data_IF_604603695460
#
_entry.id   IF_604603695460
#
_cell.length_a   1.000
_cell.length_b   1.000
_cell.length_c   1.000
_cell.angle_alpha   90.00
_cell.angle_beta   90.00
_cell.angle_gamma   90.00
#
_symmetry.space_group_name_H-M   'P 1'
#
loop_
_entity.id
_entity.type
_entity.pdbx_description
1 polymer ?
#
# COMPACT_ATOMS: atom_id res chain seq x y z
N UNK A 1 -18.64 -15.03 79.00
CA UNK A 1 -19.61 -15.99 78.12
C UNK A 1 -19.15 -15.26 76.62
N UNK A 2 -18.95 -15.95 75.74
CA UNK A 2 -18.33 -15.96 74.28
C UNK A 2 -19.43 -15.25 73.69
N UNK A 3 -19.10 -15.05 71.91
CA UNK A 3 -19.62 -14.46 70.94
C UNK A 3 -19.93 -13.03 70.36
N UNK A 4 -19.28 -12.52 69.44
CA UNK A 4 -19.04 -13.31 68.14
C UNK A 4 -18.02 -12.18 67.37
N UNK A 5 -16.96 -12.92 66.57
CA UNK A 5 -15.95 -12.33 65.74
C UNK A 5 -16.68 -12.12 64.34
N UNK A 6 -15.93 -11.06 63.26
CA UNK A 6 -16.39 -11.12 61.75
C UNK A 6 -17.01 -10.25 60.87
N UNK A 7 -16.53 -8.86 60.54
CA UNK A 7 -16.54 -8.48 59.67
C UNK A 7 -15.48 -7.80 59.20
N UNK A 8 -14.80 -8.26 58.68
CA UNK A 8 -14.00 -8.56 57.17
C UNK A 8 -13.68 -7.63 56.50
N UNK A 9 -12.31 -7.28 56.18
CA UNK A 9 -11.51 -6.35 55.25
C UNK A 9 -12.23 -6.10 54.12
N UNK A 10 -12.54 -4.78 53.67
CA UNK A 10 -12.83 -5.17 52.58
C UNK A 10 -12.45 -3.41 51.68
N UNK A 11 -11.60 -3.83 50.63
CA UNK A 11 -11.07 -2.49 49.63
C UNK A 11 -10.19 -1.73 50.04
N UNK A 12 -8.59 -1.74 49.92
CA UNK A 12 -7.55 -1.26 49.50
C UNK A 12 -7.03 -2.17 48.47
N UNK A 13 -7.76 -2.28 47.17
CA UNK A 13 -6.75 -2.75 46.17
C UNK A 13 -6.93 -1.41 44.53
N UNK A 14 -6.78 -0.38 45.01
CA UNK A 14 -6.03 0.07 44.03
C UNK A 14 -5.39 -0.23 42.65
N UNK A 15 -6.03 -0.89 41.71
CA UNK A 15 -4.84 -1.46 41.04
C UNK A 15 -4.21 -0.10 40.31
N UNK A 16 -3.37 0.16 40.38
CA UNK A 16 -2.17 0.67 39.56
C UNK A 16 -2.29 0.01 38.04
N UNK A 17 -3.00 0.19 37.29
CA UNK A 17 -3.09 0.07 35.97
C UNK A 17 -2.00 1.13 35.32
N UNK A 18 -0.85 0.52 34.90
CA UNK A 18 -0.34 1.74 34.32
C UNK A 18 -1.13 1.66 33.22
N UNK A 19 -1.60 3.13 33.04
CA UNK A 19 -1.73 3.74 31.67
C UNK A 19 -1.01 3.66 30.92
N UNK A 20 -0.26 2.79 30.12
CA UNK A 20 0.74 3.18 28.82
C UNK A 20 -0.09 4.70 28.31
N UNK A 21 0.24 6.00 29.10
CA UNK A 21 -0.59 7.08 28.15
C UNK A 21 0.85 6.67 26.40
N UNK A 22 -0.05 7.15 25.91
CA UNK A 22 0.50 6.54 24.62
C UNK A 22 0.32 8.19 23.85
N UNK A 23 1.75 8.83 24.02
CA UNK A 23 1.52 10.30 23.68
C UNK A 23 0.53 10.55 22.18
N UNK A 24 -0.49 11.64 21.96
CA UNK A 24 -1.17 12.17 21.17
C UNK A 24 0.02 11.97 19.78
N UNK A 25 -0.45 11.08 18.51
CA UNK A 25 0.00 10.78 17.50
C UNK A 25 1.66 11.86 16.85
N UNK A 26 1.10 12.94 17.20
CA UNK A 26 2.20 14.30 16.51
C UNK A 26 1.86 14.72 15.24
N UNK A 27 2.75 15.68 14.52
CA UNK A 27 2.07 16.07 13.24
C UNK A 27 2.97 15.16 12.01
N UNK A 28 2.72 13.99 12.35
CA UNK A 28 3.54 13.06 11.62
C UNK A 28 2.50 12.85 10.05
N UNK A 29 3.43 13.17 8.88
CA UNK A 29 2.49 13.41 7.48
C UNK A 29 2.05 12.34 6.81
N UNK A 30 1.51 11.09 7.65
CA UNK A 30 0.56 10.25 7.21
C UNK A 30 -0.52 10.67 6.38
N UNK A 31 -1.31 9.87 5.44
CA UNK A 31 -2.11 9.90 4.69
C UNK A 31 -2.58 8.93 3.92
N UNK A 32 -3.80 7.85 3.73
CA UNK A 32 -4.51 7.82 4.98
C UNK A 32 -4.03 7.99 6.27
N UNK A 33 -4.78 8.75 7.51
CA UNK A 33 -4.29 8.33 8.75
C UNK A 33 -4.41 6.87 9.37
N UNK A 34 -3.41 5.85 9.48
CA UNK A 34 -3.62 4.60 10.09
C UNK A 34 -4.82 4.73 11.26
N UNK A 35 -5.21 3.53 11.22
CA UNK A 35 -6.14 3.13 12.11
C UNK A 35 -5.22 3.20 13.69
N UNK A 36 -4.11 2.90 14.22
CA UNK A 36 -3.56 3.06 15.94
C UNK A 36 -2.21 3.40 14.99
N UNK A 37 -2.09 4.39 15.79
CA UNK A 37 0.05 5.61 15.67
C UNK A 37 -0.16 5.94 17.03
N UNK A 38 1.08 4.84 17.66
CA UNK A 38 1.56 5.25 19.12
C UNK A 38 2.98 5.86 18.89
N UNK A 39 3.66 6.70 19.32
CA UNK A 39 4.60 7.19 19.40
C UNK A 39 5.06 7.06 20.93
N UNK A 40 6.41 5.98 20.83
CA UNK A 40 7.48 5.43 22.31
C UNK A 40 7.74 7.01 23.12
N UNK A 41 7.46 6.17 23.98
CA UNK A 41 7.63 7.22 25.68
C UNK A 41 9.56 7.96 25.50
N UNK A 42 10.15 7.15 24.69
CA UNK A 42 11.87 8.10 24.12
C UNK A 42 11.68 8.14 22.69
N UNK A 43 11.30 9.68 23.04
CA UNK A 43 11.60 10.66 21.30
C UNK A 43 12.88 10.31 20.77
N UNK A 44 12.62 9.90 18.99
CA UNK A 44 14.18 9.82 18.58
C UNK A 44 13.60 9.46 16.65
N UNK A 45 14.64 9.37 16.01
CA UNK A 45 14.20 8.67 14.97
C UNK A 45 15.46 8.34 14.25
N UNK A 46 15.34 7.06 13.88
CA UNK A 46 16.01 6.03 13.05
C UNK A 46 16.69 6.90 11.67
N UNK A 47 18.25 6.90 11.51
CA UNK A 47 18.90 8.02 10.54
C UNK A 47 18.90 7.09 9.66
N UNK A 48 18.54 7.59 8.64
CA UNK A 48 18.88 6.52 7.07
C UNK A 48 20.43 7.51 6.36
N UNK A 49 20.46 6.50 5.70
CA UNK A 49 22.08 6.99 4.73
C UNK A 49 21.49 6.52 3.28
N UNK A 50 22.67 6.39 2.38
CA UNK A 50 22.70 6.04 1.17
C UNK A 50 22.63 4.63 0.81
N UNK A 51 22.66 3.84 1.95
CA UNK A 51 23.70 2.44 2.16
C UNK A 51 22.00 1.81 2.94
N UNK A 52 20.99 2.03 3.09
CA UNK A 52 19.86 1.91 3.26
C UNK A 52 19.33 0.38 2.44
N UNK A 53 19.81 -0.76 3.21
CA UNK A 53 19.00 -1.93 2.93
C UNK A 53 17.82 -2.43 3.49
N UNK A 54 16.66 -2.94 1.75
CA UNK A 54 15.57 -3.80 2.72
C UNK A 54 15.85 -5.34 2.56
N UNK A 55 15.55 -5.73 3.29
CA UNK A 55 15.25 -7.24 2.88
C UNK A 55 13.50 -7.67 2.80
N UNK A 56 12.64 -8.88 2.10
CA UNK A 56 11.79 -9.10 1.84
C UNK A 56 11.49 -10.71 2.33
N UNK A 57 10.83 -10.93 3.05
CA UNK A 57 10.78 -12.54 3.54
C UNK A 57 9.40 -13.12 3.45
N UNK A 58 9.20 -14.12 3.28
CA UNK A 58 7.91 -15.40 3.13
C UNK A 58 7.20 -15.14 1.77
N UNK A 59 6.14 -14.27 1.55
CA UNK A 59 5.51 -14.05 0.17
C UNK A 59 6.60 -13.22 -0.77
N UNK A 60 6.56 -13.71 -2.42
CA UNK A 60 7.18 -12.79 -2.90
C UNK A 60 6.68 -11.54 -3.81
N UNK A 61 7.62 -10.72 -3.93
CA UNK A 61 7.46 -9.39 -4.40
C UNK A 61 8.05 -8.90 -5.48
N UNK A 62 8.01 -9.43 -6.68
CA UNK A 62 8.87 -9.72 -7.52
C UNK A 62 9.47 -8.07 -7.57
N UNK A 63 10.61 -7.62 -8.11
CA UNK A 63 11.13 -6.19 -8.43
C UNK A 63 10.72 -4.89 -7.40
N UNK A 64 9.88 -5.31 -6.41
CA UNK A 64 9.47 -4.44 -5.35
C UNK A 64 10.97 -3.76 -4.52
N UNK A 65 11.93 -4.43 -4.33
CA UNK A 65 12.91 -3.66 -3.72
C UNK A 65 13.29 -2.45 -4.64
N UNK A 66 13.47 -3.04 -5.77
CA UNK A 66 14.25 -1.88 -6.64
C UNK A 66 13.28 -0.81 -7.06
N UNK A 67 12.07 -0.97 -7.49
CA UNK A 67 11.38 0.00 -7.78
C UNK A 67 11.26 1.20 -6.18
N UNK A 68 10.97 0.21 -4.84
CA UNK A 68 10.86 1.23 -3.69
C UNK A 68 12.64 2.14 -3.40
N UNK A 69 13.53 0.96 -3.49
CA UNK A 69 15.03 1.83 -3.52
C UNK A 69 14.58 3.07 -4.73
N UNK A 70 14.32 3.28 -5.69
CA UNK A 70 13.73 4.04 -6.65
C UNK A 70 13.34 5.06 -6.22
N UNK A 71 12.12 4.57 -5.74
CA UNK A 71 11.50 5.92 -4.95
C UNK A 71 11.81 6.93 -4.35
N UNK A 72 13.11 5.66 -2.79
CA UNK A 72 13.83 6.46 -1.89
C UNK A 72 14.31 7.30 -2.45
N UNK A 73 15.63 6.87 -3.82
CA UNK A 73 16.41 7.60 -4.20
C UNK A 73 15.52 8.73 -4.76
N UNK A 74 14.57 8.82 -5.44
CA UNK A 74 13.86 10.36 -6.41
C UNK A 74 13.33 10.96 -4.85
N UNK A 75 12.96 10.47 -3.95
CA UNK A 75 12.55 11.25 -2.77
C UNK A 75 13.83 11.88 -1.66
N UNK A 76 14.84 11.23 -1.62
CA UNK A 76 16.10 11.93 -1.29
C UNK A 76 17.18 12.78 -1.84
N UNK A 77 17.39 12.96 -3.16
CA UNK A 77 18.11 13.41 -3.95
C UNK A 77 19.34 11.95 -4.18
N UNK A 78 19.41 10.97 -3.27
CA UNK A 78 20.69 10.13 -2.83
C UNK A 78 20.88 9.29 -4.26
N UNK A 79 22.20 9.04 -4.96
CA UNK A 79 22.45 7.89 -5.09
C UNK A 79 22.72 6.90 -4.28
N UNK A 80 22.24 5.75 -4.48
CA UNK A 80 21.47 4.61 -3.68
C UNK A 80 23.07 3.30 -3.37
N UNK A 81 23.84 3.13 -2.43
CA UNK A 81 24.92 1.85 -2.77
C UNK A 81 23.95 0.63 -3.66
N UNK A 82 24.70 0.03 -4.20
CA UNK A 82 24.24 -1.43 -4.24
C UNK A 82 23.43 -2.17 -3.45
N UNK A 83 22.04 -3.13 -3.61
CA UNK A 83 21.70 -3.68 -3.13
C UNK A 83 22.52 -5.18 -2.23
N UNK A 84 22.60 -5.54 -1.28
CA UNK A 84 23.07 -6.20 -0.80
C UNK A 84 22.15 -7.58 -0.93
N UNK A 85 22.65 -8.73 -1.66
CA UNK A 85 21.43 -9.76 -1.89
C UNK A 85 20.86 -10.25 -0.61
N UNK A 86 21.70 -10.47 0.29
CA UNK A 86 21.19 -11.08 1.65
C UNK A 86 21.18 -10.03 2.64
N UNK A 87 20.82 -8.90 3.65
CA UNK A 87 21.81 -8.53 4.49
C UNK A 87 20.95 -9.04 5.34
N UNK A 88 22.48 -9.30 6.69
CA UNK A 88 22.23 -10.08 8.27
C UNK A 88 21.22 -9.04 8.78
N UNK A 89 21.62 -7.87 8.84
CA UNK A 89 21.03 -6.75 9.74
C UNK A 89 19.97 -5.62 8.66
N UNK A 90 19.13 -5.29 7.94
CA UNK A 90 18.59 -4.94 6.96
C UNK A 90 18.40 -3.49 8.00
N UNK A 91 18.37 -2.32 7.31
CA UNK A 91 17.53 -1.21 7.39
C UNK A 91 15.96 -1.41 7.54
N UNK A 92 15.87 -2.19 7.01
CA UNK A 92 14.26 -2.42 6.71
C UNK A 92 13.61 -3.84 6.50
N UNK A 93 13.14 -4.28 7.12
CA UNK A 93 12.90 -5.85 7.16
C UNK A 93 11.43 -5.77 6.79
N UNK A 94 11.04 -6.68 6.10
CA UNK A 94 9.67 -6.42 5.50
C UNK A 94 9.00 -7.95 5.44
N UNK A 95 8.43 -8.47 6.19
CA UNK A 95 7.74 -9.61 6.40
C UNK A 95 6.63 -9.87 6.21
N UNK A 96 5.98 -11.21 5.48
CA UNK A 96 4.76 -11.35 4.38
C UNK A 96 4.67 -12.82 5.27
N UNK A 97 3.63 -13.06 6.09
CA UNK A 97 3.27 -14.55 6.91
C UNK A 97 2.56 -15.55 5.91
N UNK A 98 1.85 -15.23 4.96
CA UNK A 98 1.05 -16.01 3.77
C UNK A 98 1.57 -15.71 2.67
N UNK A 99 2.07 -16.79 1.76
CA UNK A 99 1.50 -16.58 0.02
C UNK A 99 0.10 -16.71 -0.42
N UNK A 100 0.21 -15.48 -1.00
CA UNK A 100 -1.28 -15.62 -1.93
C UNK A 100 -0.77 -15.40 -3.44
N UNK A 101 -2.61 -15.52 -3.95
CA UNK A 101 -2.78 -14.92 -5.40
C UNK A 101 -2.12 -13.96 -5.84
N UNK A 102 -1.13 -13.23 -7.08
CA UNK A 102 -1.02 -11.97 -7.09
C UNK A 102 -1.94 -11.17 -7.38
N UNK A 103 -3.03 -11.62 -8.10
CA UNK A 103 -3.89 -10.49 -8.38
C UNK A 103 -4.93 -10.27 -6.91
N UNK A 104 -5.15 -9.02 -6.65
CA UNK A 104 -6.25 -8.67 -5.32
C UNK A 104 -7.10 -9.07 -5.63
N UNK A 105 -8.14 -9.08 -5.03
CA UNK A 105 -9.56 -9.89 -4.38
C UNK A 105 -10.19 -8.48 -3.78
N UNK A 106 -11.35 -8.33 -3.60
CA UNK A 106 -12.39 -7.25 -2.59
C UNK A 106 -11.99 -7.21 -1.18
N UNK A 107 -12.14 -8.83 -1.04
CA UNK A 107 -11.84 -9.88 0.37
C UNK A 107 -10.01 -9.33 0.63
N UNK A 108 -8.69 -9.19 0.02
CA UNK A 108 -7.49 -9.40 0.30
C UNK A 108 -7.34 -8.65 1.52
N UNK A 109 -6.51 -9.34 2.64
CA UNK A 109 -5.80 -8.70 3.61
C UNK A 109 -4.85 -8.09 3.36
N UNK A 110 -5.72 -6.53 4.01
CA UNK A 110 -4.63 -5.40 3.05
C UNK A 110 -3.68 -4.78 4.90
N UNK A 111 -3.80 -5.91 5.53
CA UNK A 111 -3.75 -4.97 7.20
C UNK A 111 -1.72 -5.28 7.37
N UNK A 112 -1.47 -4.50 8.47
CA UNK A 112 -0.07 -4.23 8.35
C UNK A 112 0.64 -3.44 9.85
N UNK A 113 1.46 -4.33 10.07
CA UNK A 113 1.91 -3.23 11.71
C UNK A 113 3.41 -3.32 11.54
N UNK A 114 3.78 -1.75 11.89
CA UNK A 114 5.11 -0.97 11.17
C UNK A 114 5.65 -0.73 12.82
N UNK A 115 6.91 -1.21 12.78
CA UNK A 115 7.37 -0.37 13.81
C UNK A 115 9.11 -0.13 13.58
N UNK A 116 9.22 1.03 14.12
CA UNK A 116 10.45 2.16 13.48
C UNK A 116 10.75 1.90 15.06
N UNK A 117 12.18 1.49 14.99
CA UNK A 117 13.24 1.68 16.39
C UNK A 117 14.80 2.09 15.82
N UNK A 118 16.21 2.15 17.33
CA UNK A 118 16.67 2.18 17.15
C UNK A 118 17.77 1.61 15.87
N UNK A 119 17.10 -0.28 16.25
CA UNK A 119 17.18 -1.19 15.72
C UNK A 119 17.18 -1.51 14.21
N UNK A 120 15.92 -0.30 13.44
CA UNK A 120 15.58 -0.22 12.20
C UNK A 120 14.14 -0.33 12.02
N UNK A 121 13.79 -0.58 10.74
CA UNK A 121 12.26 -0.88 10.49
C UNK A 121 11.79 -2.23 10.25
N UNK A 122 10.92 -2.34 11.30
CA UNK A 122 10.34 -3.57 10.64
C UNK A 122 8.94 -3.60 10.20
N UNK A 123 8.08 -4.10 9.09
CA UNK A 123 6.99 -4.09 8.46
C UNK A 123 6.76 -5.85 8.69
N UNK A 124 5.29 -6.33 9.39
CA UNK A 124 5.23 -7.37 9.37
C UNK A 124 3.15 -7.09 8.76
N UNK A 125 2.77 -8.02 7.58
CA UNK A 125 1.54 -8.11 7.38
C UNK A 125 1.34 -9.89 7.10
N UNK A 126 0.27 -10.06 6.70
CA UNK A 126 -0.38 -11.27 6.41
C UNK A 126 -0.98 -11.57 5.25
N UNK A 127 -0.42 -10.56 4.46
CA UNK A 127 -0.29 -10.88 2.70
C UNK A 127 0.52 -9.60 2.14
N UNK A 128 1.24 -10.12 0.98
CA UNK A 128 1.61 -8.82 0.28
C UNK A 128 1.50 -7.87 0.03
N UNK A 129 -0.17 -8.01 0.22
CA UNK A 129 -0.93 -6.65 -0.45
C UNK A 129 -0.40 -5.34 0.84
N UNK A 130 -1.06 -5.82 2.13
CA UNK A 130 -0.45 -5.19 3.68
C UNK A 130 0.57 -5.03 3.85
N UNK A 131 1.45 -5.92 3.16
CA UNK A 131 3.16 -5.26 3.02
C UNK A 131 3.15 -4.27 1.99
N UNK A 132 2.82 -4.07 0.17
CA UNK A 132 2.74 -3.24 -0.06
C UNK A 132 2.12 -1.45 0.59
N UNK A 133 0.83 -1.64 1.59
CA UNK A 133 0.50 -0.91 2.46
C UNK A 133 1.26 -0.21 2.88
N UNK A 134 2.28 -0.92 4.18
CA UNK A 134 2.47 -0.68 4.71
C UNK A 134 4.23 0.19 4.09
N UNK A 135 4.79 -0.47 3.01
CA UNK A 135 6.14 0.11 2.23
C UNK A 135 5.65 1.82 2.05
N UNK A 136 4.10 1.74 1.34
CA UNK A 136 3.73 3.51 1.62
C UNK A 136 3.87 4.29 2.79
N UNK A 137 3.48 3.64 3.54
CA UNK A 137 3.55 4.40 5.25
C UNK A 137 4.61 4.92 5.38
N UNK A 138 5.66 3.53 4.67
CA UNK A 138 7.43 3.62 5.40
C UNK A 138 7.80 5.52 4.85
N UNK A 139 7.77 4.98 3.28
CA UNK A 139 7.97 6.26 2.16
C UNK A 139 7.32 7.68 3.05
N UNK A 140 5.89 7.54 3.32
CA UNK A 140 5.24 8.72 3.77
C UNK A 140 6.06 8.99 5.26
N UNK A 141 7.09 8.54 6.60
CA UNK A 141 7.49 8.85 7.52
C UNK A 141 8.90 8.94 7.08
N UNK A 142 9.62 8.70 5.74
CA UNK A 142 10.62 9.27 5.84
C UNK A 142 10.99 11.04 5.31
N UNK A 143 11.54 11.83 6.69
CA UNK A 143 11.68 13.23 6.60
C UNK A 143 12.94 13.41 6.23
N UNK A 144 13.17 14.48 5.00
CA UNK A 144 14.55 15.14 4.72
C UNK A 144 14.61 16.57 5.28
N UNK A 145 15.06 16.51 6.46
CA UNK A 145 16.08 17.31 6.91
C UNK A 145 16.77 18.22 6.75
N UNK A 146 17.46 19.27 6.98
CA UNK A 146 18.22 20.19 6.75
C UNK A 146 19.48 19.75 6.60
N UNK A 147 19.69 18.30 7.88
CA UNK A 147 20.89 18.06 8.08
C UNK A 147 21.18 16.31 7.82
N UNK A 148 19.73 16.12 8.03
CA UNK A 148 19.94 14.73 8.08
C UNK A 148 18.60 13.86 7.56
N UNK A 149 18.75 12.48 6.70
CA UNK A 149 17.27 12.00 6.44
C UNK A 149 16.73 11.20 7.46
N UNK A 150 15.71 11.04 8.21
CA UNK A 150 15.51 10.12 9.26
C UNK A 150 14.35 9.25 8.91
N UNK A 151 13.67 8.56 10.02
CA UNK A 151 12.08 8.01 10.09
C UNK A 151 11.95 8.01 11.77
N UNK A 152 10.25 8.82 12.07
CA UNK A 152 10.33 8.82 13.75
C UNK A 152 10.25 7.76 13.93
N UNK A 153 10.69 7.07 15.27
CA UNK A 153 9.98 6.03 16.51
C UNK A 153 8.84 6.07 16.33
N UNK A 154 8.08 5.24 16.12
CA UNK A 154 6.63 4.96 16.12
C UNK A 154 6.31 3.44 15.81
N UNK A 155 5.33 3.65 16.38
CA UNK A 155 4.16 1.61 16.12
C UNK A 155 3.04 2.56 15.55
N UNK A 156 3.07 1.64 14.34
CA UNK A 156 1.66 1.27 13.41
C UNK A 156 1.17 0.53 13.20
N UNK A 157 -0.25 0.58 13.25
CA UNK A 157 -1.32 -1.07 13.14
C UNK A 157 -2.12 -0.61 12.31
N UNK A 158 -2.20 -0.44 10.85
CA UNK A 158 -3.50 -0.43 10.11
C UNK A 158 -4.01 -1.96 9.75
N UNK A 159 -4.92 -1.00 9.11
CA UNK A 159 -5.75 -1.76 7.83
C UNK A 159 -6.97 -0.84 7.28
N UNK A 160 -7.57 -1.05 6.13
CA UNK A 160 -8.47 -0.24 5.48
C UNK A 160 -9.64 -0.61 6.13
N UNK A 161 -10.40 0.79 6.30
CA UNK A 161 -11.97 0.54 6.94
C UNK A 161 -12.92 -0.07 5.38
N UNK A 162 -12.80 0.05 4.24
CA UNK A 162 -13.18 -0.18 3.32
C UNK A 162 -12.37 -1.18 2.26
N UNK A 163 -13.17 -2.20 1.72
CA UNK A 163 -12.23 -3.21 0.75
C UNK A 163 -12.12 -2.23 -0.35
N UNK A 164 -12.88 -1.82 -0.90
CA UNK A 164 -13.41 -1.22 -2.40
C UNK A 164 -12.95 0.98 -1.81
N UNK A 165 -11.50 0.93 -2.62
CA UNK A 165 -11.05 2.77 -2.46
C UNK A 165 -10.63 2.47 -3.99
N UNK A 166 -11.57 3.34 -4.51
CA UNK A 166 -11.18 3.32 -6.03
C UNK A 166 -11.13 4.82 -6.67
N UNK A 167 -10.41 5.08 -7.62
CA UNK A 167 -10.64 5.90 -8.31
C UNK A 167 -11.11 5.53 -9.82
N UNK A 168 -11.94 6.30 -10.50
CA UNK A 168 -12.33 6.37 -11.88
C UNK A 168 -11.76 6.93 -12.70
N UNK A 169 -11.27 6.83 -14.18
CA UNK A 169 -10.40 7.50 -15.09
C UNK A 169 -11.19 7.54 -16.56
N UNK A 170 -11.43 8.64 -16.55
CA UNK A 170 -12.66 8.70 -17.99
C UNK A 170 -11.54 9.48 -19.12
N UNK A 171 -10.99 7.74 -19.99
CA UNK A 171 -10.35 8.41 -21.18
C UNK A 171 -11.07 8.30 -22.41
N UNK A 172 -12.43 8.58 -22.51
CA UNK A 172 -13.40 8.57 -23.57
C UNK A 172 -13.60 9.71 -24.07
N UNK A 173 -13.77 10.43 -22.54
CA UNK A 173 -13.78 12.30 -22.99
C UNK A 173 -12.91 12.99 -23.61
N UNK A 174 -11.08 12.57 -23.08
CA UNK A 174 -10.64 13.25 -23.47
C UNK A 174 -9.25 11.90 -23.14
N UNK A 175 -8.57 11.43 -24.22
CA UNK A 175 -7.80 10.59 -24.27
C UNK A 175 -6.44 10.92 -23.52
N UNK A 176 -6.09 9.80 -22.55
CA UNK A 176 -4.90 9.73 -21.44
C UNK A 176 -4.04 8.92 -22.14
N UNK A 177 -2.26 9.56 -22.35
CA UNK A 177 -1.75 8.73 -22.91
C UNK A 177 -1.13 7.48 -21.81
N UNK A 178 -0.71 6.51 -22.18
CA UNK A 178 -0.17 5.17 -21.07
C UNK A 178 0.63 5.71 -20.32
N UNK A 179 1.25 6.49 -20.35
CA UNK A 179 2.40 7.11 -19.27
C UNK A 179 1.77 8.09 -18.24
N UNK A 180 1.01 8.54 -18.52
CA UNK A 180 -0.46 9.62 -17.76
C UNK A 180 -0.94 8.68 -16.40
N UNK A 181 -1.27 7.51 -17.37
CA UNK A 181 -1.94 6.71 -16.50
C UNK A 181 -1.52 5.74 -15.34
N UNK A 182 0.23 5.57 -16.15
CA UNK A 182 0.65 5.09 -15.02
C UNK A 182 1.44 5.88 -13.73
N UNK A 183 1.71 7.26 -14.21
CA UNK A 183 1.91 8.20 -13.46
C UNK A 183 0.22 7.97 -11.72
N UNK A 184 -0.71 8.48 -12.74
CA UNK A 184 -2.33 8.43 -11.70
C UNK A 184 -1.74 6.75 -10.87
N UNK A 185 -1.60 5.44 -11.66
CA UNK A 185 -1.33 4.56 -10.67
C UNK A 185 -0.65 4.78 -9.75
N UNK A 186 0.58 4.85 -9.72
CA UNK A 186 1.30 4.94 -8.65
C UNK A 186 0.92 6.44 -7.72
N UNK A 187 0.33 7.54 -8.22
CA UNK A 187 -0.56 8.21 -7.09
C UNK A 187 -1.31 7.58 -6.30
N UNK A 188 -2.33 6.99 -6.65
CA UNK A 188 -3.20 6.33 -6.57
C UNK A 188 -2.43 5.24 -5.27
N UNK A 189 -1.45 4.11 -5.45
CA UNK A 189 -0.50 3.73 -4.85
C UNK A 189 0.33 3.89 -3.64
N UNK A 190 0.74 5.16 -3.55
CA UNK A 190 0.87 6.28 -2.31
C UNK A 190 -0.51 6.61 -1.82
N UNK A 191 -1.44 6.97 -1.78
CA UNK A 191 -2.96 7.64 -1.43
C UNK A 191 -3.39 6.03 -1.27
N UNK A 192 -2.84 4.61 -1.13
CA UNK A 192 -3.67 3.28 -0.60
C UNK A 192 -4.76 3.10 -1.07
N UNK A 193 -4.97 3.92 -2.64
CA UNK A 193 -6.44 3.15 -3.62
C UNK A 193 -5.84 1.89 -3.81
N UNK A 194 -7.14 0.91 -4.09
CA UNK A 194 -7.08 -0.26 -4.49
C UNK A 194 -7.47 -0.69 -5.87
N UNK A 195 -8.67 0.19 -6.53
CA UNK A 195 -9.49 -0.11 -7.41
C UNK A 195 -9.36 0.85 -8.68
N UNK A 196 -8.69 0.56 -9.91
CA UNK A 196 -8.75 1.53 -10.59
C UNK A 196 -9.83 1.37 -12.01
N UNK A 197 -11.14 2.10 -11.92
CA UNK A 197 -11.59 1.96 -12.97
C UNK A 197 -11.63 2.59 -13.99
N UNK A 198 -11.75 2.22 -15.04
CA UNK A 198 -11.33 2.47 -16.19
C UNK A 198 -12.42 2.97 -17.22
N UNK A 199 -13.04 3.95 -17.09
CA UNK A 199 -14.09 4.20 -18.83
C UNK A 199 -13.18 4.62 -19.81
N UNK A 200 -13.37 3.27 -20.90
CA UNK A 200 -12.55 3.43 -22.25
C UNK A 200 -14.08 3.51 -22.85
N UNK A 201 -15.18 4.11 -22.51
CA UNK A 201 -16.09 4.28 -24.07
C UNK A 201 -16.74 5.23 -23.73
N UNK A 202 -17.69 6.39 -24.48
CA UNK A 202 -18.91 7.23 -24.40
C UNK A 202 -19.11 7.71 -25.47
N UNK A 203 -19.77 8.46 -25.63
CA UNK A 203 -20.28 8.66 -27.16
C UNK A 203 -19.24 9.91 -27.99
N UNK A 204 -17.98 9.91 -26.73
CA UNK A 204 -17.16 10.85 -27.87
C UNK A 204 -16.29 10.13 -28.02
N UNK A 205 -16.05 8.74 -27.14
CA UNK A 205 -14.99 7.86 -28.03
C UNK A 205 -14.98 6.38 -27.65
N UNK A 206 -14.31 5.96 -28.63
CA UNK A 206 -13.78 4.17 -28.42
C UNK A 206 -12.42 4.03 -27.86
N UNK A 207 -11.96 3.36 -27.07
CA UNK A 207 -10.32 3.70 -26.74
C UNK A 207 -10.17 2.73 -26.38
N UNK A 208 -10.37 1.48 -26.72
CA UNK A 208 -9.70 0.16 -26.58
C UNK A 208 -9.76 -0.46 -28.18
N UNK A 209 -8.53 -1.05 -28.67
CA UNK A 209 -8.49 -2.20 -29.81
C UNK A 209 -9.82 -3.22 -29.70
N UNK A 210 -10.76 -3.52 -30.61
CA UNK A 210 -11.45 -4.59 -30.51
C UNK A 210 -10.67 -5.44 -32.09
N UNK A 211 -10.76 -6.64 -31.54
CA UNK A 211 -10.18 -7.77 -32.85
C UNK A 211 -11.62 -8.16 -33.93
N UNK A 212 -12.58 -8.18 -32.91
CA UNK A 212 -13.92 -8.98 -33.68
C UNK A 212 -14.53 -7.43 -34.24
N UNK A 213 -14.22 -6.00 -33.55
CA UNK A 213 -15.10 -5.00 -34.13
C UNK A 213 -14.19 -3.95 -34.71
N UNK A 214 -13.35 -4.19 -35.62
CA UNK A 214 -12.65 -3.05 -35.77
C UNK A 214 -12.94 -1.37 -36.15
N UNK A 215 -13.98 -1.91 -36.57
CA UNK A 215 -14.42 -0.44 -37.36
C UNK A 215 -14.59 0.58 -36.08
N UNK A 216 -14.90 0.07 -34.54
CA UNK A 216 -15.16 0.86 -33.16
C UNK A 216 -13.85 1.58 -33.24
N UNK A 217 -12.56 1.18 -33.02
CA UNK A 217 -11.37 1.97 -32.76
C UNK A 217 -10.99 2.34 -34.26
N UNK A 218 -11.14 2.16 -35.62
CA UNK A 218 -11.44 2.71 -37.07
C UNK A 218 -11.73 4.10 -37.18
N UNK A 219 -13.10 4.28 -36.87
CA UNK A 219 -13.85 5.37 -36.85
C UNK A 219 -14.31 5.99 -35.84
N UNK A 220 -14.54 5.60 -34.51
CA UNK A 220 -15.26 6.10 -33.55
C UNK A 220 -13.51 6.64 -32.21
N UNK A 221 -12.42 6.44 -32.64
CA UNK A 221 -11.39 6.76 -31.97
C UNK A 221 -10.76 8.20 -32.57
N UNK A 222 -10.39 8.02 -33.29
CA UNK A 222 -10.06 9.39 -33.74
C UNK A 222 -8.09 9.09 -33.84
N UNK A 223 -8.16 8.23 -33.64
CA UNK A 223 -6.86 7.52 -33.76
C UNK A 223 -6.10 7.21 -32.36
N UNK A 224 -6.84 7.39 -31.53
CA UNK A 224 -6.63 7.57 -30.15
C UNK A 224 -7.59 6.50 -29.52
N UNK A 225 -6.63 5.09 -29.52
CA UNK A 225 -6.72 4.36 -28.80
C UNK A 225 -5.60 3.19 -27.89
N UNK A 226 -6.05 2.70 -26.97
CA UNK A 226 -5.26 1.21 -26.70
C UNK A 226 -4.95 0.39 -27.43
N UNK A 227 -4.14 -0.51 -27.14
CA UNK A 227 -3.95 -1.76 -27.89
C UNK A 227 -3.89 -2.55 -27.19
N UNK A 228 -4.35 -3.74 -27.53
CA UNK A 228 -4.65 -5.07 -26.10
C UNK A 228 -3.18 -5.21 -25.78
N UNK A 229 -1.96 -5.00 -26.22
CA UNK A 229 -1.22 -5.20 -25.67
C UNK A 229 -0.43 -3.79 -24.27
N UNK A 230 -1.04 -2.87 -24.69
CA UNK A 230 -1.15 -1.81 -23.75
C UNK A 230 -1.72 -2.02 -22.87
N UNK A 231 -2.71 -2.63 -22.42
CA UNK A 231 -3.80 -2.14 -22.10
C UNK A 231 -3.06 -3.86 -21.63
N UNK A 232 -2.75 -4.90 -21.67
CA UNK A 232 -2.24 -6.09 -21.02
C UNK A 232 -1.32 -5.53 -20.14
N UNK A 233 0.10 -4.90 -20.69
CA UNK A 233 0.68 -4.13 -20.04
C UNK A 233 0.25 -3.76 -18.84
N UNK A 234 -0.62 -2.84 -18.84
CA UNK A 234 -1.25 -1.58 -17.48
C UNK A 234 -1.99 -3.14 -16.66
N UNK A 235 -2.81 -4.12 -17.31
CA UNK A 235 -2.98 -5.05 -16.45
C UNK A 235 -2.34 -6.21 -15.55
N UNK A 236 -0.79 -6.12 -16.36
CA UNK A 236 -0.21 -6.98 -15.76
C UNK A 236 0.89 -6.61 -14.99
N UNK A 237 1.61 -5.43 -14.76
CA UNK A 237 1.48 -4.40 -13.40
C UNK A 237 0.74 -4.88 -11.94
N UNK A 238 0.10 -5.50 -11.65
CA UNK A 238 -0.34 -6.20 -10.40
C UNK A 238 0.51 -6.18 -9.27
N UNK A 239 1.45 -6.39 -9.33
CA UNK A 239 2.59 -6.80 -8.08
C UNK A 239 3.57 -5.63 -7.94
N UNK A 240 3.31 -4.43 -8.79
CA UNK A 240 3.54 -2.97 -8.61
C UNK A 240 2.35 -2.17 -7.81
N UNK A 241 1.65 -2.58 -7.42
CA UNK A 241 0.04 -1.24 -7.17
C UNK A 241 -0.35 -2.25 -6.28
N UNK A 242 -0.92 -3.71 -6.57
CA UNK A 242 -1.88 -4.69 -5.74
C UNK A 242 -3.50 -3.95 -6.02
N UNK A 243 -3.62 -3.38 -7.49
CA UNK A 243 -4.89 -2.82 -7.88
C UNK A 243 -6.07 -4.24 -8.39
N UNK A 244 -7.36 -4.05 -7.91
CA UNK A 244 -8.03 -4.56 -8.71
C UNK A 244 -8.93 -3.98 -9.63
N UNK A 245 -8.65 -4.64 -11.17
CA UNK A 245 -9.54 -3.41 -12.22
C UNK A 245 -10.75 -3.69 -12.38
N UNK A 246 -11.65 -2.54 -12.62
CA UNK A 246 -12.91 -3.16 -12.51
C UNK A 246 -13.36 -2.72 -14.01
N UNK A 247 -14.38 -3.34 -15.19
CA UNK A 247 -14.61 -3.33 -15.74
C UNK A 247 -15.88 -3.16 -16.10
N UNK A 248 -16.56 -1.97 -16.55
CA UNK A 248 -17.89 -1.81 -16.66
C UNK A 248 -18.99 -2.37 -17.21
N UNK A 249 -18.81 -4.39 -17.38
CA UNK A 249 -19.61 -4.91 -17.91
C UNK A 249 -19.62 -6.12 -17.07
N UNK A 250 -19.73 -5.97 -15.69
CA UNK A 250 -20.17 -6.99 -14.53
C UNK A 250 -20.68 -6.48 -13.34
N UNK A 251 -21.38 -5.44 -13.42
CA UNK A 251 -21.98 -4.82 -12.05
C UNK A 251 -23.40 -5.66 -11.96
N UNK A 252 -23.04 -7.01 -12.07
CA UNK A 252 -24.60 -7.82 -11.49
C UNK A 252 -24.31 -8.98 -11.16
N UNK A 253 -24.44 -8.89 -9.89
CA UNK A 253 -24.71 -10.55 -8.60
C UNK A 253 -24.09 -11.59 -9.12
N UNK A 254 -22.64 -11.69 -8.42
CA UNK A 254 -21.85 -13.41 -8.10
C UNK A 254 -20.35 -13.15 -7.84
N UNK A 255 -20.01 -13.25 -6.88
CA UNK A 255 -18.70 -13.87 -6.61
C UNK A 255 -17.92 -14.92 -7.78
N UNK A 256 -17.51 -14.10 -8.38
CA UNK A 256 -16.56 -15.08 -9.50
C UNK A 256 -15.45 -14.56 -10.17
N UNK A 257 -14.58 -15.36 -9.87
CA UNK A 257 -12.92 -14.91 -10.14
C UNK A 257 -12.90 -13.90 -11.42
N UNK A 258 -11.98 -12.46 -11.32
CA UNK A 258 -11.55 -11.76 -11.93
C UNK A 258 -10.40 -12.33 -13.04
N UNK A 259 -11.09 -13.08 -14.28
CA UNK A 259 -10.35 -13.46 -15.26
C UNK A 259 -10.86 -12.72 -16.22
N UNK A 260 -9.96 -12.07 -17.01
CA UNK A 260 -9.72 -11.61 -18.04
C UNK A 260 -10.36 -12.27 -18.83
N UNK A 261 -11.38 -12.70 -19.24
CA UNK A 261 -11.91 -13.59 -20.59
C UNK A 261 -12.14 -12.32 -21.44
N UNK A 262 -11.26 -11.71 -22.07
CA UNK A 262 -11.62 -11.56 -23.56
C UNK A 262 -11.87 -12.47 -24.25
N UNK A 263 -13.31 -12.61 -24.64
CA UNK A 263 -13.65 -13.94 -25.66
C UNK A 263 -13.42 -12.55 -27.11
N UNK A 264 -12.28 -13.19 -27.44
CA UNK A 264 -11.43 -12.68 -28.41
C UNK A 264 -12.25 -11.84 -29.66
#
# INVERSE_FOLDING_TARGET
MFKTLRFSLLAAGIAVACQAHAAPAGDLPLMPWPQQVELPETQGSLPLTNAVSIAISGDKLDGAIDRWRQRISLQTGWQLQPAATKPEKPTIAIQIKHAVDPLPKADSDESYALSVTADGVKLTANTRFGAMRGMETVLQLIQNGPQNTSIPYVDIKDVPRFPWRGLLLDSARHFMPVNDILRQLDGMAAAKLNVFHWHLTDDQGWRFASTHYPKLQQLASDGQFYTQDQMKQLCAMPPRWAFAWCRKSTCLGTAQRWRWHIRS
#
